data_IF_307509352674
#
_entry.id   IF_307509352674
#
_cell.length_a   1.000
_cell.length_b   1.000
_cell.length_c   1.000
_cell.angle_alpha   90.00
_cell.angle_beta   90.00
_cell.angle_gamma   90.00
#
_symmetry.space_group_name_H-M   'P 1'
#
loop_
_entity.id
_entity.type
_entity.pdbx_description
1 polymer ?
#
# COMPACT_ATOMS: atom_id res chain seq x y z
N UNK A 1 -0.84 -19.88 15.58
CA UNK A 1 -1.11 -18.88 15.35
C UNK A 1 -2.46 -18.08 16.05
N UNK A 2 -2.82 -17.47 16.50
CA UNK A 2 -3.85 -16.70 16.57
C UNK A 2 -4.17 -15.98 15.70
N UNK A 3 -5.57 -15.42 15.83
CA UNK A 3 -6.16 -14.57 14.95
C UNK A 3 -5.15 -12.69 14.86
N UNK A 4 -4.98 -12.45 16.17
CA UNK A 4 -3.95 -11.27 16.40
C UNK A 4 -2.70 -11.70 16.00
N UNK A 5 -2.32 -12.43 15.84
CA UNK A 5 -0.81 -12.75 16.00
C UNK A 5 -0.54 -12.88 14.04
N UNK A 6 -1.92 -14.02 13.30
CA UNK A 6 -2.00 -13.73 11.97
C UNK A 6 -2.13 -12.02 11.32
N UNK A 7 -3.04 -11.53 11.69
CA UNK A 7 -3.47 -10.12 11.69
C UNK A 7 -1.86 -8.93 11.43
N UNK A 8 -1.16 -9.47 12.60
CA UNK A 8 0.25 -8.21 13.62
C UNK A 8 1.50 -9.26 12.36
N UNK A 9 1.33 -10.17 11.78
CA UNK A 9 2.17 -10.48 10.82
C UNK A 9 2.18 -10.49 8.86
N UNK A 10 0.58 -9.76 8.80
CA UNK A 10 0.09 -9.82 7.54
C UNK A 10 0.69 -7.90 7.19
N UNK A 11 0.14 -7.20 8.65
CA UNK A 11 0.41 -5.65 9.18
C UNK A 11 2.03 -5.78 8.48
N UNK A 12 2.80 -6.35 9.30
CA UNK A 12 4.07 -6.47 9.07
C UNK A 12 4.80 -6.44 7.99
N UNK A 13 4.42 -7.36 6.89
CA UNK A 13 4.84 -7.76 5.60
C UNK A 13 4.52 -6.14 4.72
N UNK A 14 2.91 -6.01 5.04
CA UNK A 14 2.95 -4.59 4.18
C UNK A 14 4.14 -3.48 4.46
N UNK A 15 3.90 -3.33 5.75
CA UNK A 15 4.83 -2.31 6.39
C UNK A 15 6.51 -2.50 5.67
N UNK A 16 6.46 -3.86 5.70
CA UNK A 16 8.27 -4.08 5.05
C UNK A 16 8.21 -3.51 3.95
N UNK A 17 7.29 -3.98 2.70
CA UNK A 17 7.05 -3.52 1.35
C UNK A 17 6.75 -2.15 1.09
N UNK A 18 6.26 -1.10 2.31
CA UNK A 18 6.33 0.26 2.16
C UNK A 18 7.56 0.72 2.56
N UNK A 19 8.49 0.27 3.40
CA UNK A 19 10.10 0.57 3.59
C UNK A 19 10.27 1.49 2.13
N UNK A 20 10.58 0.75 0.93
CA UNK A 20 11.14 1.82 -0.50
C UNK A 20 9.70 2.96 -0.71
N UNK A 21 8.81 2.90 0.10
CA UNK A 21 7.65 3.79 -0.75
C UNK A 21 7.31 5.39 0.75
N UNK A 22 6.80 6.21 0.35
CA UNK A 22 6.43 7.45 1.12
C UNK A 22 5.28 7.87 0.64
N UNK A 23 4.27 8.33 1.70
CA UNK A 23 3.19 9.19 1.12
C UNK A 23 3.56 10.21 0.27
N UNK A 24 2.85 10.44 -0.84
CA UNK A 24 3.06 11.42 -1.35
C UNK A 24 1.68 12.74 -1.25
N UNK A 25 2.12 13.90 -1.35
CA UNK A 25 0.95 15.15 -1.29
C UNK A 25 0.09 15.15 -2.48
N UNK A 26 0.75 15.51 -3.92
CA UNK A 26 -0.29 15.53 -5.07
C UNK A 26 0.32 14.75 -5.84
N UNK A 27 -0.56 14.33 -6.84
CA UNK A 27 -0.33 13.71 -8.29
C UNK A 27 0.87 14.35 -8.98
N UNK A 28 1.11 15.57 -9.14
CA UNK A 28 2.19 16.56 -8.94
C UNK A 28 3.76 16.84 -8.42
N UNK A 29 3.89 15.68 -7.53
CA UNK A 29 5.00 16.22 -6.69
C UNK A 29 5.97 14.57 -7.87
N UNK A 30 6.93 15.14 -7.76
CA UNK A 30 8.16 14.46 -8.24
C UNK A 30 8.38 13.33 -8.21
N UNK A 31 7.99 12.00 -9.30
CA UNK A 31 8.13 10.64 -8.51
C UNK A 31 6.83 10.14 -8.30
N UNK A 32 5.85 11.09 -7.83
CA UNK A 32 4.43 10.58 -7.40
C UNK A 32 4.06 9.70 -8.47
N UNK A 33 3.08 7.73 -7.64
CA UNK A 33 2.62 7.30 -8.80
C UNK A 33 1.07 6.85 -8.18
N UNK A 34 0.26 6.46 -8.68
CA UNK A 34 -0.48 5.36 -8.00
C UNK A 34 -0.50 4.44 -8.03
N UNK A 35 -0.22 3.45 -7.35
CA UNK A 35 -0.14 1.82 -6.73
C UNK A 35 -1.62 1.41 -6.29
N UNK A 36 -2.71 0.74 -6.96
CA UNK A 36 -3.77 0.12 -6.85
C UNK A 36 -3.37 -0.58 -5.74
N UNK A 37 -4.45 -1.46 -4.95
CA UNK A 37 -4.29 -2.56 -3.93
C UNK A 37 -3.97 -3.62 -4.67
N UNK A 38 -4.43 -4.18 -5.93
CA UNK A 38 -4.26 -5.21 -6.62
C UNK A 38 -2.40 -5.25 -7.56
N UNK A 39 -2.07 -3.88 -7.49
CA UNK A 39 -0.63 -3.74 -7.91
C UNK A 39 0.24 -4.16 -6.37
N UNK A 40 -0.21 -3.84 -5.11
CA UNK A 40 0.98 -4.00 -4.16
C UNK A 40 0.52 -5.52 -3.60
N UNK A 41 -0.87 -6.25 -3.92
CA UNK A 41 -1.20 -8.06 -3.67
C UNK A 41 -0.64 -8.29 -4.70
N UNK A 42 -0.44 -8.15 -5.79
CA UNK A 42 0.58 -8.54 -7.28
C UNK A 42 1.75 -9.11 -6.68
N UNK A 43 2.78 -7.72 -5.82
CA UNK A 43 4.08 -7.86 -5.71
C UNK A 43 4.17 -8.26 -4.11
N UNK A 44 3.10 -8.37 -3.50
CA UNK A 44 3.13 -9.81 -1.94
C UNK A 44 2.58 -11.40 -1.85
N UNK A 45 1.66 -11.38 -3.49
CA UNK A 45 1.07 -12.57 -3.83
C UNK A 45 2.27 -13.78 -3.43
N UNK A 46 3.51 -14.12 -3.52
CA UNK A 46 4.28 -14.92 -3.02
C UNK A 46 4.26 -15.49 -1.76
N UNK A 47 4.43 -14.10 -0.80
CA UNK A 47 4.40 -13.75 0.71
C UNK A 47 3.40 -14.55 1.35
N UNK A 48 1.90 -13.94 0.91
CA UNK A 48 0.97 -14.17 2.09
C UNK A 48 -0.28 -14.39 1.34
N UNK A 49 -0.84 -15.10 2.06
CA UNK A 49 -3.06 -14.80 1.94
C UNK A 49 -3.30 -13.30 1.75
N UNK A 50 -2.52 -11.88 1.50
CA UNK A 50 -3.37 -10.93 2.27
C UNK A 50 -4.52 -10.02 1.36
N UNK A 51 -5.25 -10.12 1.76
CA UNK A 51 -6.61 -9.46 1.35
C UNK A 51 -6.79 -7.91 1.42
N UNK A 52 -7.52 -7.47 0.47
CA UNK A 52 -7.57 -5.83 -0.26
C UNK A 52 -7.53 -4.98 1.15
N UNK A 53 -8.23 -5.59 2.25
CA UNK A 53 -8.77 -4.57 2.84
C UNK A 53 -7.72 -4.59 4.69
N UNK A 54 -6.62 -5.65 4.16
CA UNK A 54 -5.39 -5.77 5.06
C UNK A 54 -4.36 -4.60 4.66
N UNK A 55 -4.12 -4.52 3.69
CA UNK A 55 -3.43 -3.52 2.74
C UNK A 55 -4.17 -2.27 2.75
N UNK A 56 -5.34 -1.94 2.86
CA UNK A 56 -5.91 -0.73 2.84
C UNK A 56 -6.01 -0.20 4.44
N UNK A 57 -6.50 -0.66 5.68
CA UNK A 57 -5.99 -0.53 6.60
C UNK A 57 -4.72 -0.22 6.75
N UNK A 58 -3.82 -0.81 6.51
CA UNK A 58 -2.62 -0.82 7.01
C UNK A 58 -1.98 1.09 6.03
N UNK A 59 -2.24 0.65 4.85
CA UNK A 59 -2.26 2.00 3.72
C UNK A 59 -2.44 3.34 5.00
N UNK A 60 -4.23 3.31 5.23
CA UNK A 60 -4.54 4.53 5.81
C UNK A 60 -3.73 4.85 7.37
N UNK A 61 -3.42 3.71 8.31
CA UNK A 61 -2.80 3.92 9.47
C UNK A 61 -1.03 4.57 9.29
N UNK A 62 -0.79 4.23 8.65
CA UNK A 62 0.53 4.88 7.96
C UNK A 62 0.42 5.98 7.10
N UNK A 63 -0.79 7.03 6.43
CA UNK A 63 -1.08 8.40 6.98
C UNK A 63 -0.92 8.34 4.86
N UNK A 64 -1.11 6.85 4.45
CA UNK A 64 -1.08 6.74 2.72
C UNK A 64 -2.70 7.42 2.44
N UNK A 65 -2.46 7.96 1.30
CA UNK A 65 -3.94 8.44 0.90
C UNK A 65 -4.28 7.97 -0.81
N UNK A 66 -5.59 7.81 -0.57
CA UNK A 66 -6.44 7.49 -2.14
C UNK A 66 -6.10 8.36 -3.04
N UNK A 67 -5.83 8.16 -4.35
CA UNK A 67 -5.95 9.41 -5.32
C UNK A 67 -6.46 8.50 -6.65
N UNK A 68 -7.18 9.17 -7.38
CA UNK A 68 -7.98 8.62 -8.62
C UNK A 68 -6.47 9.31 -9.45
N UNK A 69 -6.66 8.50 -11.13
CA UNK A 69 -5.81 8.84 -12.12
C UNK A 69 -6.85 9.44 -12.57
N UNK A 70 -6.78 10.41 -13.65
CA UNK A 70 -7.61 11.01 -14.60
C UNK A 70 -8.10 10.02 -15.13
N UNK A 71 -7.53 8.60 -15.77
CA UNK A 71 -8.16 7.62 -16.92
C UNK A 71 -9.13 6.68 -16.13
N UNK A 72 -9.31 6.94 -14.77
CA UNK A 72 -10.48 6.49 -13.53
C UNK A 72 -9.88 5.23 -12.96
N UNK A 73 -7.95 4.96 -13.12
CA UNK A 73 -7.86 4.10 -11.89
C UNK A 73 -7.76 4.73 -10.32
N UNK A 74 -8.02 3.79 -9.42
CA UNK A 74 -7.93 4.12 -8.42
C UNK A 74 -7.04 3.54 -7.41
N UNK A 75 -6.13 4.34 -6.50
CA UNK A 75 -5.20 3.52 -5.77
C UNK A 75 -4.80 4.82 -4.74
N UNK A 76 -3.55 4.22 -4.29
CA UNK A 76 -2.99 4.78 -3.08
C UNK A 76 -1.34 6.06 -3.94
N UNK A 77 -1.67 7.07 -3.32
CA UNK A 77 -1.00 8.16 -3.68
C UNK A 77 0.75 8.09 -2.96
N UNK A 78 1.69 7.81 -3.59
CA UNK A 78 2.91 7.11 -2.93
C UNK A 78 3.98 7.85 -3.98
N UNK A 79 5.63 7.74 -3.67
CA UNK A 79 7.06 8.05 -4.16
C UNK A 79 7.90 7.55 -3.23
N UNK A 80 8.82 6.38 -4.06
CA UNK A 80 9.98 5.66 -3.52
C UNK A 80 10.71 6.81 -2.96
N UNK A 81 11.28 6.16 -2.17
CA UNK A 81 12.09 6.96 -0.87
C UNK A 81 13.45 7.24 -1.78
N UNK A 82 13.78 8.32 -1.76
CA UNK A 82 15.05 8.24 -3.10
C UNK A 82 16.44 7.91 -1.87
#
# INVERSE_FOLDING_TARGET
MNKQEKEVSLQNLVEQYLQEWVPAAALTDEGAVVRTTDDILRDLDDMADLEPNDVAKTMLSLGFRSAYYPDGRHGWLMKPVK
#
